data_IF_305939950009
#
_entry.id   IF_305939950009
#
_cell.length_a   1.000
_cell.length_b   1.000
_cell.length_c   1.000
_cell.angle_alpha   90.00
_cell.angle_beta   90.00
_cell.angle_gamma   90.00
#
_symmetry.space_group_name_H-M   'P 1'
#
loop_
_entity.id
_entity.type
_entity.pdbx_description
1 polymer ?
#
# COMPACT_ATOMS: atom_id res chain seq x y z
N UNK A 1 32.43 10.86 9.49
CA UNK A 1 32.26 10.08 8.06
C UNK A 1 32.40 8.63 8.20
N UNK A 2 31.41 7.92 7.61
CA UNK A 2 30.94 6.30 8.21
C UNK A 2 30.21 6.36 6.56
N UNK A 3 30.32 5.62 5.49
CA UNK A 3 29.67 5.50 4.38
C UNK A 3 29.25 4.17 4.79
N UNK A 4 28.52 3.56 5.12
CA UNK A 4 27.84 2.38 5.44
C UNK A 4 27.24 1.84 3.80
N UNK A 5 28.30 1.39 2.93
CA UNK A 5 28.36 0.67 1.93
C UNK A 5 26.95 -0.15 2.24
N UNK A 6 25.81 0.07 2.27
CA UNK A 6 24.37 -0.98 2.11
C UNK A 6 24.83 -1.70 0.61
N UNK A 7 24.94 -2.71 0.84
CA UNK A 7 24.74 -4.11 -0.17
C UNK A 7 23.56 -3.92 -0.76
N UNK A 8 23.81 -4.10 -2.38
CA UNK A 8 22.41 -4.40 -2.90
C UNK A 8 21.40 -5.54 -2.24
N UNK A 9 19.93 -5.45 -2.43
CA UNK A 9 19.63 -6.51 -2.02
C UNK A 9 18.95 -6.74 -0.91
N UNK A 10 19.43 -5.71 0.31
CA UNK A 10 19.77 -6.74 1.81
C UNK A 10 18.38 -6.47 2.38
N UNK A 11 17.96 -7.35 3.27
CA UNK A 11 16.31 -8.34 3.33
C UNK A 11 16.64 -7.37 5.01
N UNK A 12 17.57 -6.55 5.59
CA UNK A 12 17.19 -6.01 7.20
C UNK A 12 16.49 -5.04 6.82
N UNK A 13 16.72 -4.03 5.94
CA UNK A 13 16.60 -2.71 5.60
C UNK A 13 14.23 -2.51 5.71
N UNK A 14 14.36 -4.13 4.30
CA UNK A 14 13.01 -4.37 4.89
C UNK A 14 12.27 -5.12 5.81
N UNK A 15 13.06 -4.96 6.95
CA UNK A 15 12.99 -5.45 8.21
C UNK A 15 11.97 -4.82 9.53
N UNK A 16 13.50 -4.32 9.29
CA UNK A 16 13.38 -2.92 10.26
C UNK A 16 12.02 -1.49 9.86
N UNK A 17 12.26 -1.49 8.53
CA UNK A 17 10.65 -0.91 7.74
C UNK A 17 9.40 -1.40 8.32
N UNK A 18 9.21 -2.68 8.65
CA UNK A 18 7.93 -3.40 8.89
C UNK A 18 7.48 -3.26 10.15
N UNK A 19 5.80 -3.35 10.11
CA UNK A 19 4.87 -2.89 11.06
C UNK A 19 5.49 -4.31 11.80
N UNK A 20 5.59 -4.13 13.08
CA UNK A 20 6.04 -5.84 14.04
C UNK A 20 5.09 -6.88 14.19
N UNK A 21 3.39 -6.02 13.73
CA UNK A 21 2.35 -7.01 13.75
C UNK A 21 2.13 -7.69 11.97
N UNK A 22 2.86 -7.25 11.25
CA UNK A 22 2.56 -7.39 9.84
C UNK A 22 2.68 -9.06 9.70
N UNK A 23 4.13 -9.49 10.15
CA UNK A 23 3.98 -11.04 9.17
C UNK A 23 2.95 -11.90 10.49
N UNK A 24 2.89 -11.70 11.91
CA UNK A 24 1.89 -12.16 12.27
C UNK A 24 0.67 -12.62 11.62
N UNK A 25 0.24 -10.97 11.52
CA UNK A 25 -1.32 -11.27 10.92
C UNK A 25 -1.48 -11.76 9.35
N UNK A 26 0.12 -11.73 8.73
CA UNK A 26 -0.04 -12.43 7.30
C UNK A 26 0.26 -13.98 8.10
N UNK A 27 0.87 -14.14 8.39
CA UNK A 27 0.67 -16.45 9.13
C UNK A 27 -0.90 -15.83 9.41
N UNK A 28 -1.74 -15.72 10.19
CA UNK A 28 -2.40 -15.87 10.59
C UNK A 28 -3.61 -15.81 9.08
N UNK A 29 -3.84 -15.00 8.38
CA UNK A 29 -4.16 -14.89 7.02
C UNK A 29 -4.05 -16.05 6.00
N UNK A 30 -3.26 -16.79 6.36
CA UNK A 30 -2.66 -17.92 5.77
C UNK A 30 -2.81 -19.02 6.37
N UNK A 31 -3.00 -18.97 7.10
CA UNK A 31 -3.62 -19.83 8.07
C UNK A 31 -5.14 -20.06 7.92
N UNK A 32 -5.82 -19.19 7.95
CA UNK A 32 -7.38 -18.78 7.27
C UNK A 32 -7.50 -19.18 6.03
N UNK A 33 -6.49 -19.19 5.01
CA UNK A 33 -7.00 -19.43 3.85
C UNK A 33 -6.56 -20.59 3.71
N UNK A 34 -5.41 -21.53 4.41
CA UNK A 34 -5.03 -23.10 4.16
C UNK A 34 -6.18 -23.38 4.53
N UNK A 35 -6.87 -23.13 6.05
CA UNK A 35 -7.72 -24.02 7.01
C UNK A 35 -9.44 -24.20 5.44
N UNK A 36 -9.36 -22.99 5.17
CA UNK A 36 -10.21 -23.03 4.53
C UNK A 36 -10.20 -23.78 2.89
N UNK A 37 -9.03 -24.03 2.15
CA UNK A 37 -8.63 -25.03 1.41
C UNK A 37 -8.87 -27.01 1.99
N UNK A 38 -8.19 -26.91 3.09
CA UNK A 38 -8.53 -28.14 4.26
C UNK A 38 -10.13 -29.02 3.83
N UNK A 39 -10.90 -27.47 4.45
CA UNK A 39 -12.20 -27.86 4.33
C UNK A 39 -13.10 -28.04 3.19
N UNK A 40 -12.86 -27.44 2.21
CA UNK A 40 -13.09 -27.60 0.69
C UNK A 40 -12.44 -29.07 0.17
N UNK A 41 -11.25 -29.43 0.24
CA UNK A 41 -10.45 -30.66 0.05
C UNK A 41 -11.43 -32.15 0.64
N UNK A 42 -11.55 -31.81 1.90
CA UNK A 42 -12.48 -32.51 3.06
C UNK A 42 -14.08 -32.82 2.29
N UNK A 43 -14.90 -31.68 2.05
CA UNK A 43 -15.88 -31.99 1.35
C UNK A 43 -16.02 -32.49 -0.18
N UNK A 44 -14.64 -32.21 -0.97
CA UNK A 44 -14.94 -32.69 -2.02
C UNK A 44 -14.80 -34.18 -2.03
N UNK A 45 -14.16 -35.10 -0.57
CA UNK A 45 -14.44 -36.65 -0.84
C UNK A 45 -15.14 -36.70 0.07
N UNK A 46 -15.86 -35.99 0.02
CA UNK A 46 -16.98 -36.42 1.13
C UNK A 46 -18.34 -36.08 -0.48
N UNK A 47 -18.22 -35.86 -1.29
CA UNK A 47 -19.02 -36.09 -2.65
C UNK A 47 -19.79 -34.23 -2.94
N UNK A 48 -19.17 -33.87 -1.99
CA UNK A 48 -19.84 -32.41 -2.20
C UNK A 48 -18.97 -31.63 -3.25
N UNK A 49 -19.19 -31.51 -5.05
CA UNK A 49 -17.97 -31.02 -5.85
C UNK A 49 -18.15 -29.51 -5.62
N UNK A 50 -19.44 -29.04 -5.22
CA UNK A 50 -19.64 -27.26 -5.91
C UNK A 50 -18.81 -26.74 -5.04
N UNK A 51 -19.17 -26.68 -3.26
CA UNK A 51 -17.91 -25.64 -2.75
C UNK A 51 -16.33 -26.12 -3.52
N UNK A 52 -16.15 -26.65 -3.54
CA UNK A 52 -14.42 -26.86 -3.29
C UNK A 52 -13.80 -26.04 -4.74
N UNK A 53 -14.82 -26.54 -5.75
CA UNK A 53 -14.66 -26.27 -7.15
C UNK A 53 -14.79 -23.77 -7.07
N UNK A 54 -15.21 -23.55 -6.28
CA UNK A 54 -15.71 -22.45 -6.12
C UNK A 54 -14.31 -21.67 -5.50
N UNK A 55 -13.74 -22.27 -4.29
CA UNK A 55 -12.51 -21.86 -3.57
C UNK A 55 -11.41 -21.96 -4.43
N UNK A 56 -11.10 -22.71 -5.17
CA UNK A 56 -9.93 -23.46 -6.10
C UNK A 56 -9.80 -22.67 -7.39
N UNK A 57 -10.85 -22.06 -7.55
CA UNK A 57 -11.30 -20.66 -8.88
C UNK A 57 -10.70 -19.80 -8.48
N UNK A 58 -10.78 -19.02 -6.80
CA UNK A 58 -9.82 -17.77 -6.50
C UNK A 58 -8.87 -17.86 -6.49
N UNK A 59 -7.71 -18.24 -6.80
CA UNK A 59 -6.07 -17.59 -7.35
C UNK A 59 -6.28 -17.39 -8.54
N UNK A 60 -7.38 -17.97 -10.04
CA UNK A 60 -7.22 -18.16 -11.08
C UNK A 60 -8.43 -16.68 -11.40
N UNK A 61 -9.28 -16.37 -10.61
CA UNK A 61 -9.70 -15.57 -10.35
C UNK A 61 -8.98 -14.23 -10.27
N UNK A 62 -8.28 -14.09 -9.26
CA UNK A 62 -7.14 -12.82 -8.76
C UNK A 62 -6.09 -13.13 -10.06
N UNK A 63 -5.62 -14.03 -10.12
CA UNK A 63 -4.54 -14.05 -11.87
C UNK A 63 -5.51 -12.77 -12.93
N UNK A 64 -6.50 -13.18 -13.45
CA UNK A 64 -7.13 -12.71 -14.15
C UNK A 64 -7.33 -11.23 -14.09
N UNK A 65 -8.01 -10.67 -13.34
CA UNK A 65 -8.47 -9.70 -12.31
C UNK A 65 -7.46 -8.23 -12.20
N UNK A 66 -6.11 -9.18 -11.90
CA UNK A 66 -4.85 -8.46 -11.83
C UNK A 66 -3.67 -8.30 -13.29
N UNK A 67 -4.35 -9.27 -14.09
CA UNK A 67 -4.02 -9.17 -15.33
C UNK A 67 -4.71 -8.09 -16.18
N UNK A 68 -5.92 -8.43 -16.17
CA UNK A 68 -6.85 -6.94 -16.69
C UNK A 68 -6.54 -5.79 -16.11
N UNK A 69 -5.83 -5.53 -14.78
CA UNK A 69 -5.92 -4.07 -14.29
C UNK A 69 -4.56 -3.69 -14.40
N UNK A 70 -3.27 -4.34 -14.84
CA UNK A 70 -2.56 -4.10 -15.20
C UNK A 70 -2.50 -4.10 -16.96
N UNK A 71 -3.32 -4.46 -17.65
CA UNK A 71 -3.47 -4.40 -18.90
C UNK A 71 -4.06 -2.93 -18.99
N UNK A 72 -4.96 -2.51 -18.26
CA UNK A 72 -5.47 -1.34 -18.46
C UNK A 72 -4.90 -0.33 -17.95
N UNK A 73 -3.68 -0.16 -17.36
CA UNK A 73 -2.96 1.18 -16.70
C UNK A 73 -2.17 1.15 -18.20
N UNK A 74 -1.56 0.05 -18.81
CA UNK A 74 -0.61 -0.03 -19.95
C UNK A 74 -1.47 0.75 -21.18
N UNK A 75 -2.32 0.96 -21.50
CA UNK A 75 -3.15 0.72 -22.55
C UNK A 75 -4.01 2.20 -22.73
N UNK A 76 -4.63 2.46 -21.17
CA UNK A 76 -5.42 3.73 -21.14
C UNK A 76 -4.68 4.93 -20.20
N UNK A 77 -3.75 4.13 -19.35
CA UNK A 77 -3.17 5.07 -18.99
C UNK A 77 -0.88 6.02 -19.66
N UNK A 78 -0.52 7.08 -19.30
CA UNK A 78 0.28 7.36 -20.38
C UNK A 78 1.40 7.03 -19.33
N UNK A 79 2.59 6.02 -19.88
CA UNK A 79 3.61 5.33 -18.85
C UNK A 79 5.15 6.90 -18.73
N UNK A 80 4.97 6.42 -17.29
CA UNK A 80 6.49 7.09 -17.23
C UNK A 80 7.86 7.16 -17.35
N UNK A 81 8.38 7.50 -18.10
CA UNK A 81 9.96 7.14 -18.71
C UNK A 81 10.88 8.57 -18.45
N UNK A 82 11.59 8.38 -19.15
CA UNK A 82 12.56 9.71 -19.09
C UNK A 82 12.20 10.77 -19.99
N UNK A 83 11.82 10.44 -21.05
CA UNK A 83 11.28 11.67 -22.08
C UNK A 83 10.05 12.00 -21.32
N UNK A 84 9.08 11.46 -20.38
CA UNK A 84 7.77 11.63 -20.51
C UNK A 84 7.78 11.49 -18.82
N UNK A 85 7.37 13.07 -18.32
CA UNK A 85 7.24 13.07 -16.72
C UNK A 85 8.60 12.48 -16.19
N UNK A 86 9.62 13.18 -16.95
CA UNK A 86 11.23 12.61 -16.25
C UNK A 86 11.21 13.32 -14.42
N UNK A 87 10.54 14.27 -14.26
CA UNK A 87 10.51 14.30 -12.73
C UNK A 87 10.30 13.11 -12.13
N UNK A 88 8.87 12.86 -12.84
CA UNK A 88 8.33 11.46 -11.52
C UNK A 88 8.88 9.81 -11.77
N UNK A 89 9.62 10.05 -13.31
CA UNK A 89 10.11 9.08 -13.71
C UNK A 89 11.37 9.01 -12.36
N UNK A 90 12.45 9.48 -12.00
CA UNK A 90 13.57 9.97 -11.01
C UNK A 90 12.66 9.45 -9.58
N UNK A 91 11.99 10.72 -9.40
CA UNK A 91 11.18 10.16 -8.11
C UNK A 91 10.93 8.73 -7.77
N UNK A 92 10.39 8.11 -8.70
CA UNK A 92 10.09 6.52 -9.19
C UNK A 92 11.46 5.61 -9.09
N UNK A 93 12.59 5.96 -9.29
CA UNK A 93 13.98 5.79 -9.70
C UNK A 93 14.86 5.67 -8.76
N UNK A 94 14.52 6.72 -7.66
CA UNK A 94 15.22 7.15 -6.49
C UNK A 94 14.61 6.32 -5.35
N UNK A 95 13.21 6.19 -5.29
CA UNK A 95 12.95 5.55 -4.49
C UNK A 95 13.01 3.55 -4.69
N UNK A 96 13.24 3.26 -5.88
CA UNK A 96 13.50 1.97 -6.03
C UNK A 96 14.76 1.72 -6.10
N UNK A 97 15.98 2.52 -5.55
CA UNK A 97 17.45 2.51 -5.29
C UNK A 97 17.32 2.49 -3.73
N UNK A 98 16.73 3.70 -2.87
CA UNK A 98 16.42 3.93 -1.55
C UNK A 98 16.17 2.40 -0.74
N UNK A 99 15.36 2.31 -1.76
CA UNK A 99 14.45 0.68 -1.11
C UNK A 99 15.21 -0.63 -2.07
N UNK A 100 16.46 0.00 -2.58
CA UNK A 100 17.38 -1.29 -2.48
C UNK A 100 17.10 -2.96 -3.62
N UNK A 101 15.81 -1.95 -4.92
CA UNK A 101 14.66 -3.02 -5.40
C UNK A 101 16.08 -3.62 -6.45
N UNK A 102 15.95 -4.60 -7.30
CA UNK A 102 16.63 -5.36 -8.18
C UNK A 102 16.16 -4.54 -9.34
N UNK A 103 14.73 -4.18 -9.82
CA UNK A 103 14.37 -3.46 -10.76
C UNK A 103 13.56 -2.49 -10.37
N UNK A 104 13.65 -1.31 -10.86
CA UNK A 104 12.77 -0.46 -11.12
C UNK A 104 11.15 -0.41 -11.36
N UNK A 105 9.67 -0.33 -10.65
CA UNK A 105 8.74 -0.60 -11.35
C UNK A 105 8.64 0.45 -12.44
N UNK A 106 7.36 -0.37 -13.16
CA UNK A 106 6.91 0.22 -13.99
C UNK A 106 5.70 1.59 -13.65
N UNK A 107 5.67 2.70 -13.95
CA UNK A 107 4.94 3.87 -13.61
C UNK A 107 4.00 4.57 -15.03
N UNK A 108 2.83 4.69 -13.99
CA UNK A 108 1.77 5.29 -15.52
C UNK A 108 1.42 6.33 -14.21
N UNK A 109 1.23 7.33 -15.33
CA UNK A 109 -0.01 8.78 -15.11
C UNK A 109 -1.80 8.24 -15.36
N UNK A 110 -2.48 8.69 -14.98
CA UNK A 110 -3.49 7.81 -15.09
C UNK A 110 -4.51 8.88 -14.71
N UNK A 111 -6.04 9.02 -15.47
CA UNK A 111 -6.82 9.88 -15.34
C UNK A 111 -7.52 9.77 -13.93
N UNK A 112 -7.60 10.97 -13.26
CA UNK A 112 -7.91 10.50 -11.62
C UNK A 112 -9.06 11.02 -11.37
N UNK A 113 -9.69 12.38 -12.31
CA UNK A 113 -10.86 12.98 -12.50
C UNK A 113 -11.20 13.55 -11.10
N UNK A 114 -10.44 14.29 -10.42
CA UNK A 114 -10.48 14.77 -9.79
C UNK A 114 -10.03 14.32 -7.86
N UNK A 115 -10.27 12.98 -8.28
CA UNK A 115 -9.79 12.00 -7.19
C UNK A 115 -8.09 11.85 -7.24
N UNK A 116 -7.90 12.31 -6.12
CA UNK A 116 -5.97 11.73 -5.40
C UNK A 116 -5.93 10.69 -4.84
N UNK A 117 -5.20 9.59 -5.85
CA UNK A 117 -5.10 8.57 -5.65
C UNK A 117 -3.74 7.54 -6.10
N UNK A 118 -3.01 7.02 -5.81
CA UNK A 118 -2.23 6.40 -5.83
C UNK A 118 -2.08 4.35 -6.14
N UNK A 119 -1.59 3.49 -6.23
CA UNK A 119 -1.76 2.17 -6.14
C UNK A 119 -0.26 1.78 -6.50
N UNK A 120 -0.13 1.16 -6.00
CA UNK A 120 0.83 -0.02 -6.25
C UNK A 120 0.25 -1.76 -6.62
N UNK A 121 0.30 -2.30 -7.92
CA UNK A 121 0.34 -3.78 -8.06
C UNK A 121 1.41 -4.75 -8.97
N UNK A 122 0.98 -5.47 -9.45
CA UNK A 122 1.96 -6.51 -9.91
C UNK A 122 0.82 -7.43 -10.61
N UNK A 123 1.69 -8.05 -11.45
CA UNK A 123 1.16 -9.26 -11.99
C UNK A 123 2.51 -10.13 -12.76
N UNK A 124 2.64 -11.45 -12.43
CA UNK A 124 3.52 -12.39 -12.35
C UNK A 124 4.29 -11.66 -11.88
N UNK A 125 5.67 -11.49 -12.29
CA UNK A 125 7.26 -11.13 -12.22
C UNK A 125 7.04 -9.82 -12.26
N UNK A 126 6.07 -8.91 -13.27
CA UNK A 126 5.99 -7.49 -13.48
C UNK A 126 5.47 -6.88 -11.99
N UNK A 127 6.11 -5.37 -11.70
CA UNK A 127 5.33 -4.60 -10.76
C UNK A 127 5.62 -3.38 -11.09
N UNK A 128 4.22 -2.66 -11.20
CA UNK A 128 4.24 -1.40 -11.42
C UNK A 128 3.61 -0.34 -10.44
N UNK A 129 3.41 0.86 -10.20
CA UNK A 129 2.82 1.86 -10.26
C UNK A 129 1.68 2.27 -10.62
N UNK A 130 0.31 3.11 -10.19
CA UNK A 130 -0.23 4.03 -11.21
C UNK A 130 -0.68 4.94 -10.11
N UNK A 131 -0.20 6.48 -10.80
CA UNK A 131 -0.60 7.58 -10.34
C UNK A 131 -1.63 8.61 -11.05
N UNK A 132 -2.82 8.55 -10.18
CA UNK A 132 -3.65 9.48 -10.70
C UNK A 132 -3.12 10.84 -11.10
N UNK A 133 -3.55 11.65 -12.33
CA UNK A 133 -2.91 12.86 -12.85
C UNK A 133 -3.38 14.02 -11.98
N UNK A 134 -4.35 13.80 -11.02
CA UNK A 134 -4.43 14.53 -9.51
C UNK A 134 -3.83 15.03 -8.95
N UNK A 135 -2.65 13.91 -8.73
CA UNK A 135 -1.37 13.86 -7.16
C UNK A 135 -0.46 15.10 -7.81
N UNK A 136 -0.40 15.16 -9.43
CA UNK A 136 0.76 16.05 -9.69
C UNK A 136 0.25 17.61 -10.07
N UNK A 137 -0.75 17.91 -9.84
CA UNK A 137 -1.27 18.91 -9.58
C UNK A 137 -1.91 19.60 -7.81
N UNK A 138 -1.64 18.64 -7.29
CA UNK A 138 -1.58 19.29 -5.79
C UNK A 138 -0.32 20.39 -5.53
N UNK A 139 -1.29 21.63 -4.50
CA UNK A 139 -0.76 22.61 -4.14
C UNK A 139 -0.82 23.44 -6.06
N UNK A 140 -1.75 23.29 -6.87
CA UNK A 140 -2.45 23.88 -7.46
C UNK A 140 -0.67 24.84 -8.68
N UNK A 141 -1.06 26.09 -8.71
CA UNK A 141 0.29 26.41 -9.61
C UNK A 141 1.56 26.34 -9.19
N UNK A 142 1.89 25.57 -7.97
CA UNK A 142 3.46 25.98 -7.65
C UNK A 142 3.77 24.20 -7.24
N UNK A 143 2.83 23.34 -7.41
CA UNK A 143 3.13 21.57 -7.05
C UNK A 143 3.53 21.40 -6.08
N UNK A 144 3.28 20.28 -5.27
CA UNK A 144 4.22 19.82 -3.91
C UNK A 144 5.11 18.38 -4.46
N UNK A 145 6.23 19.22 -5.10
CA UNK A 145 7.07 17.72 -5.43
C UNK A 145 7.38 16.79 -3.97
N UNK A 146 7.47 17.18 -2.79
CA UNK A 146 7.66 16.65 -1.75
C UNK A 146 6.53 15.47 -1.02
N UNK A 147 5.22 16.17 -1.62
CA UNK A 147 3.84 15.82 -0.92
C UNK A 147 3.78 13.86 -2.16
N UNK A 148 3.70 14.88 -3.44
CA UNK A 148 4.43 13.38 -4.60
C UNK A 148 5.43 12.13 -4.41
N UNK A 149 6.82 12.90 -4.22
CA UNK A 149 7.84 11.85 -3.74
C UNK A 149 7.21 11.00 -2.70
N UNK A 150 6.47 11.37 -1.98
CA UNK A 150 5.97 10.74 -0.51
C UNK A 150 4.82 9.84 -1.43
N UNK A 151 3.92 10.04 -1.55
CA UNK A 151 3.06 9.49 -2.47
C UNK A 151 3.96 8.14 -3.34
N UNK A 152 4.64 8.32 -4.27
CA UNK A 152 5.54 7.80 -4.77
C UNK A 152 6.52 6.64 -4.03
N UNK A 153 7.28 7.29 -3.09
CA UNK A 153 7.87 6.24 -2.37
C UNK A 153 7.14 5.32 -0.99
N UNK A 154 5.59 5.83 -0.51
CA UNK A 154 4.89 4.63 -0.11
C UNK A 154 4.74 3.60 -0.80
N UNK A 155 4.21 3.93 -2.60
CA UNK A 155 3.83 2.72 -3.51
C UNK A 155 4.50 2.09 -3.50
N UNK A 156 5.55 2.63 -3.90
CA UNK A 156 7.16 1.85 -4.26
C UNK A 156 7.75 0.92 -3.37
N UNK A 157 6.94 1.97 -1.50
CA UNK A 157 7.45 1.08 -0.73
C UNK A 157 6.52 -0.12 -0.76
N UNK A 158 5.16 -0.30 -1.10
CA UNK A 158 4.23 -1.62 -0.93
C UNK A 158 5.10 -2.71 -1.97
N UNK A 159 5.64 -2.01 -3.15
CA UNK A 159 6.35 -3.17 -3.83
C UNK A 159 7.96 -3.92 -3.52
N UNK A 160 8.64 -2.61 -2.65
CA UNK A 160 9.79 -3.46 -1.84
C UNK A 160 9.50 -3.83 -0.44
N UNK A 161 8.59 -4.17 0.04
CA UNK A 161 7.83 -4.47 0.63
C UNK A 161 6.68 -6.14 0.41
N UNK A 162 7.04 -6.29 -1.13
CA UNK A 162 6.28 -7.47 -1.40
C UNK A 162 4.98 -7.22 -1.20
N UNK A 163 3.64 -6.42 -1.10
CA UNK A 163 2.75 -6.03 -0.67
C UNK A 163 1.92 -6.54 -1.90
N UNK A 164 2.86 -6.42 -3.07
CA UNK A 164 1.97 -6.69 -4.17
C UNK A 164 2.44 -8.19 -4.82
N UNK A 165 2.90 -9.10 -4.10
CA UNK A 165 3.63 -10.53 -4.87
C UNK A 165 1.72 -11.18 -4.97
N UNK A 166 2.04 -11.99 -5.91
CA UNK A 166 0.76 -12.60 -6.52
C UNK A 166 0.55 -13.59 -5.22
N UNK A 167 1.59 -14.40 -4.70
CA UNK A 167 1.18 -15.54 -3.79
C UNK A 167 0.87 -15.13 -2.43
N UNK A 168 1.44 -13.73 -2.36
CA UNK A 168 1.03 -13.08 -1.09
C UNK A 168 -0.37 -13.05 -1.19
N UNK A 169 -1.17 -12.17 -2.15
CA UNK A 169 -2.83 -12.15 -2.86
C UNK A 169 -3.41 -13.40 -2.25
N UNK A 170 -2.79 -14.47 -3.20
CA UNK A 170 -3.48 -15.80 -2.87
C UNK A 170 -3.44 -15.88 -1.60
N UNK A 171 -2.10 -16.29 -0.98
CA UNK A 171 -2.34 -16.96 0.71
C UNK A 171 -3.13 -16.40 1.24
N UNK A 172 -3.65 -14.58 0.87
CA UNK A 172 -4.52 -13.62 1.86
C UNK A 172 -6.25 -13.76 1.17
N UNK A 173 -6.14 -14.58 -0.11
CA UNK A 173 -7.61 -13.89 -0.77
C UNK A 173 -8.42 -14.44 0.06
N UNK A 174 -8.89 -15.63 0.92
CA UNK A 174 -9.96 -15.91 1.78
C UNK A 174 -10.08 -14.95 2.93
N UNK A 175 -9.31 -14.80 3.87
CA UNK A 175 -8.81 -13.73 4.95
C UNK A 175 -9.65 -12.46 4.74
N UNK A 176 -9.55 -11.76 2.83
CA UNK A 176 -9.67 -10.74 2.83
C UNK A 176 -11.64 -10.91 2.91
N UNK A 177 -12.03 -11.69 2.80
CA UNK A 177 -13.44 -11.60 2.04
C UNK A 177 -14.33 -12.03 3.76
N UNK A 178 -13.44 -11.85 5.08
CA UNK A 178 -13.68 -12.00 6.28
C UNK A 178 -13.48 -10.28 6.84
N UNK A 179 -14.92 -9.64 7.02
CA UNK A 179 -14.82 -8.44 7.70
C UNK A 179 -13.87 -8.18 9.22
N UNK A 180 -12.48 -7.54 9.10
CA UNK A 180 -11.76 -7.31 10.51
C UNK A 180 -10.71 -7.99 9.47
N UNK A 181 -10.35 -9.33 9.51
CA UNK A 181 -9.18 -10.22 9.47
C UNK A 181 -7.93 -9.44 8.20
N UNK A 182 -8.68 -9.46 7.39
CA UNK A 182 -7.69 -8.81 5.70
C UNK A 182 -7.31 -7.68 6.16
N UNK A 183 -8.59 -6.70 6.77
CA UNK A 183 -8.38 -5.67 6.51
C UNK A 183 -7.19 -5.37 7.65
N UNK A 184 -7.47 -5.92 8.97
CA UNK A 184 -6.19 -5.80 9.46
C UNK A 184 -4.58 -5.67 8.87
N UNK A 185 -4.76 -6.91 8.12
CA UNK A 185 -3.68 -7.20 7.85
C UNK A 185 -3.40 -5.69 6.87
N UNK A 186 -4.13 -5.31 6.03
CA UNK A 186 -3.83 -4.13 5.24
C UNK A 186 -3.98 -2.95 6.12
N UNK A 187 -4.13 -2.46 6.95
CA UNK A 187 -3.23 -1.22 7.55
C UNK A 187 -2.24 -2.05 8.20
N UNK A 188 -1.36 -3.00 8.65
CA UNK A 188 -0.14 -3.18 8.84
C UNK A 188 0.54 -2.94 7.99
N UNK A 189 0.05 -3.13 6.29
CA UNK A 189 0.81 -3.28 5.31
C UNK A 189 0.80 -1.23 5.07
N UNK A 190 -0.08 -0.72 5.40
CA UNK A 190 0.05 0.64 5.21
C UNK A 190 0.91 1.67 6.04
N UNK A 191 1.03 0.62 7.28
CA UNK A 191 1.89 1.92 8.06
C UNK A 191 3.93 1.47 7.81
N UNK A 192 3.56 -0.24 7.21
CA UNK A 192 4.95 -0.20 6.35
C UNK A 192 5.07 0.25 5.29
N UNK A 193 4.19 0.76 4.08
CA UNK A 193 4.44 1.79 3.31
C UNK A 193 4.86 2.83 3.56
N UNK A 194 4.15 3.17 4.82
CA UNK A 194 4.17 4.72 5.13
C UNK A 194 5.91 4.89 6.37
N UNK A 195 6.48 3.76 6.70
CA UNK A 195 7.95 3.44 7.03
C UNK A 195 8.72 3.92 5.37
N UNK A 196 8.72 3.24 4.31
CA UNK A 196 9.43 3.45 3.49
C UNK A 196 8.82 4.78 2.70
N UNK A 197 7.83 5.48 3.29
CA UNK A 197 7.94 6.71 2.54
C UNK A 197 8.46 7.87 3.21
N UNK A 198 8.18 7.63 4.21
CA UNK A 198 9.18 8.53 5.10
C UNK A 198 10.66 8.51 5.53
N UNK A 199 11.19 7.06 5.47
CA UNK A 199 12.36 6.72 5.14
C UNK A 199 13.11 7.33 3.36
N UNK A 200 12.47 7.66 2.52
CA UNK A 200 12.44 7.97 1.31
C UNK A 200 12.36 9.66 0.72
N UNK A 201 11.26 10.47 2.13
CA UNK A 201 11.27 11.83 2.07
C UNK A 201 10.56 11.86 3.16
N UNK A 202 11.12 12.52 4.08
CA UNK A 202 10.59 12.64 5.48
C UNK A 202 9.27 14.15 5.52
N UNK A 203 10.40 14.91 4.55
CA UNK A 203 9.51 16.45 4.42
C UNK A 203 7.93 16.27 3.61
N UNK A 204 8.40 15.21 3.16
CA UNK A 204 6.69 14.45 2.21
C UNK A 204 5.42 14.51 2.76
N UNK A 205 6.08 13.97 4.48
CA UNK A 205 4.83 13.65 4.83
C UNK A 205 3.80 14.64 5.50
N UNK A 206 3.91 15.73 4.82
CA UNK A 206 2.90 17.06 5.32
C UNK A 206 2.21 16.60 4.70
N UNK A 207 2.61 15.84 3.24
CA UNK A 207 1.21 15.94 1.68
C UNK A 207 0.23 15.18 1.94
N UNK A 208 0.58 14.09 3.36
CA UNK A 208 -1.32 13.51 3.72
C UNK A 208 -2.27 13.95 3.77
N UNK A 209 -1.76 14.96 4.25
CA UNK A 209 -3.04 16.52 4.24
C UNK A 209 -3.80 16.34 3.05
N UNK A 210 -4.02 16.37 1.97
CA UNK A 210 -4.43 16.70 0.56
C UNK A 210 -5.32 15.17 0.68
N UNK A 211 -5.29 14.25 1.28
CA UNK A 211 -5.77 12.86 1.21
C UNK A 211 -7.16 12.74 2.24
N UNK A 212 -6.83 14.48 3.33
CA UNK A 212 -7.95 14.40 4.01
C UNK A 212 -9.08 15.85 3.62
N UNK A 213 -8.17 16.85 3.06
CA UNK A 213 -8.76 17.68 2.65
C UNK A 213 -8.59 18.46 1.30
N UNK A 214 -8.04 17.35 0.55
CA UNK A 214 -7.70 17.57 -0.99
C UNK A 214 -6.64 18.30 -1.54
N UNK A 215 -6.51 18.46 -3.12
CA UNK A 215 -5.27 18.80 -3.41
C UNK A 215 -5.21 21.06 -3.44
N UNK A 216 -6.22 21.54 -2.46
CA UNK A 216 -6.52 22.71 -2.56
C UNK A 216 -6.37 23.44 -1.04
N UNK A 217 -7.00 22.42 -0.24
CA UNK A 217 -7.39 22.76 1.29
C UNK A 217 -6.13 22.17 2.02
N UNK A 218 -5.30 21.52 1.55
CA UNK A 218 -4.77 20.23 2.37
C UNK A 218 -3.58 21.53 3.29
N UNK A 219 -3.57 22.90 2.99
CA UNK A 219 -2.11 23.53 3.33
C UNK A 219 -2.71 24.43 4.81
N UNK A 220 -4.14 24.31 4.92
CA UNK A 220 -4.72 24.90 5.67
C UNK A 220 -4.98 23.53 6.56
N UNK A 221 -4.61 22.48 6.51
CA UNK A 221 -4.93 21.47 7.50
C UNK A 221 -3.57 21.26 8.67
N UNK A 222 -3.40 21.72 9.71
CA UNK A 222 -2.68 21.09 10.92
C UNK A 222 -2.57 19.79 11.09
N UNK A 223 -1.12 19.63 10.83
CA UNK A 223 -0.72 18.17 10.65
C UNK A 223 -1.03 17.50 12.35
N UNK A 224 -0.18 18.14 13.07
CA UNK A 224 -0.25 17.91 14.65
C UNK A 224 -1.51 17.90 15.13
N UNK A 225 -2.32 18.42 14.97
CA UNK A 225 -3.72 18.77 15.38
C UNK A 225 -4.50 17.73 15.03
N UNK A 226 -4.47 16.99 13.66
CA UNK A 226 -5.39 15.99 13.58
C UNK A 226 -4.94 14.86 14.08
N UNK A 227 -3.07 14.65 14.19
CA UNK A 227 -2.31 13.66 14.96
C UNK A 227 -2.98 13.45 16.67
N UNK A 228 -3.34 14.47 17.11
CA UNK A 228 -3.75 14.52 18.76
C UNK A 228 -4.85 13.96 18.78
N UNK A 229 -6.05 14.43 17.62
CA UNK A 229 -6.88 13.74 18.01
C UNK A 229 -7.14 12.10 17.91
N UNK A 230 -5.91 11.82 17.64
CA UNK A 230 -5.70 9.95 17.61
C UNK A 230 -6.28 9.66 19.43
N UNK A 231 -5.43 10.72 20.08
CA UNK A 231 -6.08 10.13 21.61
C UNK A 231 -7.35 10.86 22.51
N UNK A 232 -8.00 11.31 21.58
CA UNK A 232 -9.39 12.02 22.09
C UNK A 232 -10.11 10.84 21.46
N UNK A 233 -10.44 11.16 20.17
CA UNK A 233 -11.10 10.40 19.27
C UNK A 233 -11.03 8.72 18.97
N UNK A 234 -12.06 8.51 20.48
CA UNK A 234 -11.98 7.09 20.81
C UNK A 234 -13.54 7.31 21.06
N UNK A 235 -13.68 5.42 20.91
CA UNK A 235 -15.29 4.86 21.13
C UNK A 235 -15.08 3.50 20.32
N UNK A 236 -16.39 3.15 20.50
CA UNK A 236 -16.97 1.91 20.10
C UNK A 236 -17.62 2.43 18.31
N UNK A 237 -17.83 3.51 17.96
CA UNK A 237 -17.57 3.45 16.21
C UNK A 237 -16.79 3.70 15.71
N UNK A 238 -15.63 4.37 16.10
CA UNK A 238 -14.05 4.76 16.10
C UNK A 238 -13.68 3.37 15.63
N UNK A 239 -13.36 2.16 16.59
CA UNK A 239 -13.03 1.20 16.69
C UNK A 239 -14.16 0.49 15.56
N UNK A 240 -16.00 0.54 15.49
CA UNK A 240 -15.82 -0.11 14.32
C UNK A 240 -15.35 0.57 12.81
N UNK A 241 -15.44 2.11 12.81
CA UNK A 241 -15.19 2.27 11.19
C UNK A 241 -13.41 1.55 11.31
N UNK A 242 -12.65 1.72 12.18
CA UNK A 242 -11.30 1.62 11.70
C UNK A 242 -11.16 -0.17 11.55
N UNK A 243 -12.03 -0.97 12.39
CA UNK A 243 -12.16 -2.36 12.21
C UNK A 243 -12.36 -2.68 10.55
N UNK A 244 -13.68 -1.94 10.19
CA UNK A 244 -14.33 -2.12 8.52
C UNK A 244 -13.11 -1.56 7.69
N UNK A 245 -12.39 -0.76 7.55
CA UNK A 245 -11.71 -0.22 6.75
C UNK A 245 -10.41 -0.54 6.49
N UNK A 246 -10.13 -0.65 5.14
CA UNK A 246 -8.84 -1.06 4.55
C UNK A 246 -7.24 -0.71 4.77
N UNK A 247 -7.75 0.86 5.49
CA UNK A 247 -6.77 1.83 4.98
C UNK A 247 -6.86 2.18 6.93
N UNK A 248 -5.75 2.25 7.30
CA UNK A 248 -5.83 2.53 8.84
C UNK A 248 -6.45 4.64 8.84
N UNK A 249 -7.34 4.28 9.49
CA UNK A 249 -8.28 5.84 10.20
C UNK A 249 -7.01 6.81 9.99
N UNK A 250 -8.03 8.02 8.64
CA UNK A 250 -6.30 9.51 9.64
C UNK A 250 -5.93 9.59 10.65
N UNK A 251 -7.13 9.62 11.53
CA UNK A 251 -5.96 10.46 13.02
C UNK A 251 -5.43 9.42 13.48
N UNK A 252 -5.61 8.26 12.98
CA UNK A 252 -4.30 7.19 13.29
C UNK A 252 -2.87 7.19 12.60
N UNK A 253 -2.93 7.09 11.32
CA UNK A 253 -2.26 7.57 10.22
C UNK A 253 -1.25 8.65 10.91
N UNK A 254 -1.70 9.72 10.65
CA UNK A 254 -1.23 10.98 11.00
C UNK A 254 -0.23 10.65 12.65
N UNK A 255 -0.67 10.64 13.90
CA UNK A 255 -0.39 9.91 14.94
C UNK A 255 0.84 9.58 14.39
N UNK A 256 0.89 8.22 13.68
CA UNK A 256 2.32 6.95 13.74
C UNK A 256 3.03 7.73 12.74
N UNK A 257 2.61 8.91 12.09
CA UNK A 257 3.86 9.57 11.21
C UNK A 257 4.13 10.87 12.05
N UNK A 258 3.49 11.73 12.78
CA UNK A 258 3.97 12.69 14.14
C UNK A 258 5.09 11.73 15.31
N UNK A 259 4.72 10.68 15.85
CA UNK A 259 5.21 10.14 16.45
C UNK A 259 5.98 8.66 15.85
N UNK A 260 6.91 9.00 15.13
CA UNK A 260 7.58 7.29 15.23
C UNK A 260 8.67 6.54 16.01
N UNK A 261 8.25 7.06 17.71
CA UNK A 261 8.80 6.11 18.61
C UNK A 261 7.51 4.65 19.01
N UNK A 262 6.64 5.04 18.17
CA UNK A 262 5.76 3.84 18.39
C UNK A 262 5.25 3.15 17.29
N UNK A 263 5.13 1.77 17.05
CA UNK A 263 3.81 0.97 15.59
C UNK A 263 2.57 1.95 15.76
N UNK A 264 2.35 2.30 14.64
CA UNK A 264 1.09 2.76 14.34
C UNK A 264 -0.13 1.59 14.80
N UNK A 265 -0.96 1.96 15.19
CA UNK A 265 -2.09 1.04 16.01
C UNK A 265 -3.39 0.51 14.85
N UNK A 266 -2.94 -0.70 14.86
CA UNK A 266 -3.96 -1.11 13.40
C UNK A 266 -5.60 -1.61 13.96
N UNK A 267 -5.80 -1.49 15.18
CA UNK A 267 -7.28 -1.90 15.67
C UNK A 267 -6.98 -0.67 16.60
#
# INVERSE_FOLDING_TARGET
MGIITRRWGDPHLGRELRHPLENRLLAMCVAVTWLAVIGAVSRAYAGEPGEPLLLLSIPALVYFVRGQLFARQRINGVRITEDQFPEAYRMVADAAAVFNMRRVPEAYVVLGNGVLNAFASGHGSRRYVAINSDLFEVGGRLADPDALRFVIGHEVGHIAAGHTSFLRHFGISVANVIPGVGSTLGRAQEYTADNHAHLFCPEGAQGLRMFVAGKYLYTAVDFDAVAERARTDTGFFVLLVNLLSSHPVNTFRFAALADRGRPGRVL
#
